data_IF_835865439223
#
_entry.id   IF_835865439223
#
_cell.length_a   1.000
_cell.length_b   1.000
_cell.length_c   1.000
_cell.angle_alpha   90.00
_cell.angle_beta   90.00
_cell.angle_gamma   90.00
#
_symmetry.space_group_name_H-M   'P 1'
#
loop_
_entity.id
_entity.type
_entity.pdbx_description
1 polymer ?
#
# COMPACT_ATOMS: atom_id res chain seq x y z
N UNK A 1 14.15 -13.19 9.17
CA UNK A 1 13.49 -11.82 8.91
C UNK A 1 12.30 -11.96 8.08
N UNK A 2 10.81 -12.49 7.85
CA UNK A 2 9.71 -12.42 6.42
C UNK A 2 9.23 -11.33 6.67
N UNK A 3 9.23 -10.80 5.57
CA UNK A 3 8.38 -9.54 4.90
C UNK A 3 7.25 -9.72 4.63
N UNK A 4 6.28 -11.04 4.59
CA UNK A 4 5.46 -11.44 3.58
C UNK A 4 4.33 -11.16 5.45
N UNK A 5 3.39 -10.15 4.32
CA UNK A 5 1.68 -10.32 5.39
C UNK A 5 1.15 -10.30 4.58
N UNK A 6 0.13 -10.98 5.78
CA UNK A 6 -1.68 -11.49 5.42
C UNK A 6 -2.34 -11.19 4.25
N UNK A 7 -2.24 -9.86 4.65
CA UNK A 7 -3.30 -9.00 3.98
C UNK A 7 -2.34 -6.97 3.79
N UNK A 8 -3.25 -6.34 2.82
CA UNK A 8 -2.44 -5.05 2.49
C UNK A 8 -2.70 -4.15 4.02
N UNK A 9 -3.77 -4.28 5.03
CA UNK A 9 -3.73 -3.54 5.87
C UNK A 9 -2.36 -4.04 6.92
N UNK A 10 -2.39 -5.03 7.37
CA UNK A 10 -1.54 -5.41 8.39
C UNK A 10 0.02 -5.04 7.54
N UNK A 11 -0.13 -5.18 6.15
CA UNK A 11 1.10 -4.70 5.85
C UNK A 11 1.53 -2.95 6.06
N UNK A 12 0.37 -2.26 6.34
CA UNK A 12 -0.07 -0.66 6.34
C UNK A 12 0.02 -0.41 8.25
N UNK A 13 -0.50 -1.30 9.00
CA UNK A 13 -0.22 -0.92 10.12
C UNK A 13 0.93 -0.16 10.89
N UNK A 14 0.58 0.94 11.36
CA UNK A 14 1.46 1.86 11.94
C UNK A 14 2.06 2.67 11.28
N UNK A 15 2.51 2.66 9.59
CA UNK A 15 2.99 2.71 9.15
C UNK A 15 2.62 4.37 8.58
N UNK A 16 1.15 4.34 8.08
CA UNK A 16 0.45 5.38 7.54
C UNK A 16 0.59 6.73 8.54
N UNK A 17 0.49 8.22 8.05
CA UNK A 17 0.16 9.31 8.67
C UNK A 17 -0.14 10.24 7.81
N UNK A 18 -0.63 11.64 8.21
CA UNK A 18 -0.79 12.64 7.64
C UNK A 18 -0.30 13.45 6.80
N UNK A 19 -0.09 13.22 5.95
CA UNK A 19 0.58 14.38 5.15
C UNK A 19 1.88 13.97 4.51
N UNK A 20 2.02 12.58 4.58
CA UNK A 20 2.68 11.04 3.73
C UNK A 20 2.74 11.40 2.48
N UNK A 21 3.97 11.52 1.66
CA UNK A 21 3.89 11.63 0.70
C UNK A 21 4.26 10.05 0.10
N UNK A 22 3.50 9.05 -0.88
CA UNK A 22 3.15 8.64 -1.07
C UNK A 22 3.76 7.94 -2.63
N UNK A 23 4.95 7.15 -3.37
CA UNK A 23 5.18 7.26 -4.54
C UNK A 23 4.62 5.71 -4.63
N UNK A 24 3.90 5.91 -5.49
CA UNK A 24 2.82 4.52 -6.34
C UNK A 24 3.18 4.16 -7.75
N UNK A 25 3.64 2.81 -8.37
CA UNK A 25 3.85 2.45 -9.89
C UNK A 25 2.42 1.89 -10.00
N UNK A 26 2.86 2.34 -11.62
CA UNK A 26 1.66 1.80 -12.33
C UNK A 26 1.63 2.70 -13.61
N UNK A 27 1.17 2.22 -14.98
CA UNK A 27 0.46 2.44 -16.17
C UNK A 27 -1.44 2.72 -16.72
N UNK A 28 -1.74 3.50 -15.87
CA UNK A 28 -3.22 3.70 -16.38
C UNK A 28 -3.90 2.92 -15.36
N UNK A 29 -4.32 1.60 -15.87
CA UNK A 29 -4.59 0.47 -14.76
C UNK A 29 -3.75 -0.52 -15.14
N UNK A 30 -2.40 -0.64 -15.26
CA UNK A 30 -1.73 -1.77 -15.46
C UNK A 30 -0.67 -1.51 -14.33
N UNK A 31 -0.29 -2.24 -13.53
CA UNK A 31 0.51 -2.51 -12.70
C UNK A 31 0.64 -1.70 -11.54
N UNK A 32 -0.59 -1.37 -10.97
CA UNK A 32 -1.51 -0.35 -10.07
C UNK A 32 -1.20 -1.27 -8.78
N UNK A 33 -0.89 -0.91 -7.55
CA UNK A 33 -1.02 -1.45 -5.97
C UNK A 33 -2.27 -1.46 -5.78
N UNK A 34 -3.10 -2.46 -6.35
CA UNK A 34 -4.95 -1.83 -6.00
C UNK A 34 -5.31 -2.26 -4.77
N UNK A 35 -4.45 -3.50 -3.92
CA UNK A 35 -5.15 -3.99 -2.44
C UNK A 35 -4.93 -2.70 -1.87
N UNK A 36 -3.41 -2.19 -2.06
CA UNK A 36 -2.34 -1.07 -0.98
C UNK A 36 -3.28 -0.11 -1.05
N UNK A 37 -4.40 0.25 -2.56
CA UNK A 37 -4.88 1.37 -2.62
C UNK A 37 -5.73 1.48 -1.66
N UNK A 38 -6.84 0.29 -2.11
CA UNK A 38 -7.83 0.26 -1.33
C UNK A 38 -7.89 -0.08 0.25
N UNK A 39 -6.96 -0.07 0.83
CA UNK A 39 -6.29 -0.46 2.36
C UNK A 39 -6.27 1.16 2.95
N UNK A 40 -5.56 2.16 1.88
CA UNK A 40 -5.28 3.38 2.39
C UNK A 40 -6.51 3.98 2.40
N UNK A 41 -7.97 3.51 1.58
CA UNK A 41 -9.08 4.99 1.39
C UNK A 41 -9.53 4.72 2.70
#
# INVERSE_FOLDING_TARGET
>A
MNKVFANAEAALDGLLFEGMTIAAGGFGLCGIPELLLQAIK
#
